data_IF_386433593221
#
_entry.id   IF_386433593221
#
_cell.length_a   1.000
_cell.length_b   1.000
_cell.length_c   1.000
_cell.angle_alpha   90.00
_cell.angle_beta   90.00
_cell.angle_gamma   90.00
#
_symmetry.space_group_name_H-M   'P 1'
#
loop_
_entity.id
_entity.type
_entity.pdbx_description
1 polymer ?
#
# COMPACT_ATOMS: atom_id res chain seq x y z
N UNK A 1 -18.48 4.31 -26.48
CA UNK A 1 -19.64 5.07 -25.87
C UNK A 1 -21.19 4.12 -25.54
N UNK A 2 -21.19 3.88 -24.68
CA UNK A 2 -22.51 3.25 -24.42
C UNK A 2 -23.79 3.47 -23.57
N UNK A 3 -24.82 3.95 -24.07
CA UNK A 3 -25.29 4.45 -23.84
C UNK A 3 -26.02 3.89 -22.00
N UNK A 4 -26.46 4.90 -21.07
CA UNK A 4 -26.98 4.27 -19.99
C UNK A 4 -27.66 3.14 -20.31
N UNK A 5 -27.85 1.71 -19.49
CA UNK A 5 -29.31 0.63 -19.29
C UNK A 5 -30.48 1.52 -19.42
N UNK A 6 -30.39 2.09 -18.55
CA UNK A 6 -31.72 2.89 -18.22
C UNK A 6 -32.17 4.30 -18.95
N UNK A 7 -33.31 4.39 -19.58
CA UNK A 7 -33.25 5.45 -20.38
C UNK A 7 -33.53 6.75 -19.23
N UNK A 8 -33.97 8.10 -19.76
CA UNK A 8 -33.72 9.32 -19.19
C UNK A 8 -35.58 8.94 -18.84
N UNK A 9 -35.71 8.95 -17.38
CA UNK A 9 -36.86 9.74 -16.83
C UNK A 9 -37.27 11.15 -16.43
N UNK A 10 -38.47 11.81 -17.08
CA UNK A 10 -38.38 12.98 -17.10
C UNK A 10 -38.90 13.08 -15.85
N UNK A 11 -39.68 12.04 -14.27
CA UNK A 11 -39.35 12.45 -13.62
C UNK A 11 -38.26 12.87 -12.43
N UNK A 12 -36.96 12.34 -12.87
CA UNK A 12 -36.05 12.52 -12.46
C UNK A 12 -35.30 14.05 -12.03
N UNK A 13 -36.02 15.28 -13.00
CA UNK A 13 -36.19 16.60 -12.71
C UNK A 13 -37.02 17.15 -12.67
N UNK A 14 -38.22 16.81 -11.81
CA UNK A 14 -39.66 16.90 -11.00
C UNK A 14 -39.18 17.43 -9.56
N UNK A 15 -38.39 16.79 -8.72
CA UNK A 15 -38.03 16.67 -7.55
C UNK A 15 -36.25 17.88 -7.37
N UNK A 16 -37.07 19.14 -6.85
CA UNK A 16 -35.79 19.69 -6.09
C UNK A 16 -35.13 19.05 -5.30
N UNK A 17 -33.78 18.26 -5.18
CA UNK A 17 -33.26 17.61 -4.18
C UNK A 17 -32.51 18.84 -3.42
N UNK A 18 -33.32 18.94 -2.23
CA UNK A 18 -32.80 20.20 -1.20
C UNK A 18 -32.07 19.87 0.11
N UNK A 19 -32.32 18.21 0.02
CA UNK A 19 -31.79 17.20 1.02
C UNK A 19 -30.21 16.85 0.45
N UNK A 20 -29.07 16.35 0.94
CA UNK A 20 -27.80 15.63 0.08
C UNK A 20 -28.50 14.30 0.11
N UNK A 21 -28.94 14.42 -1.47
CA UNK A 21 -29.85 13.02 -1.68
C UNK A 21 -29.47 11.67 -1.23
N UNK A 22 -30.64 11.41 -1.04
CA UNK A 22 -30.64 9.90 -0.14
C UNK A 22 -29.60 8.97 -0.75
N UNK A 23 -28.51 8.67 -0.47
CA UNK A 23 -27.27 7.78 -0.89
C UNK A 23 -27.50 7.12 -2.20
N UNK A 24 -27.53 7.18 -3.38
CA UNK A 24 -28.11 6.35 -4.65
C UNK A 24 -27.07 5.04 -4.06
N UNK A 25 -27.68 3.65 -3.42
CA UNK A 25 -27.44 2.74 -3.63
C UNK A 25 -26.61 2.45 -4.62
N UNK A 26 -25.46 2.32 -5.01
CA UNK A 26 -25.19 1.46 -5.99
C UNK A 26 -25.90 -0.05 -6.19
N UNK A 27 -25.73 -0.51 -7.29
CA UNK A 27 -26.81 -1.66 -7.45
C UNK A 27 -25.69 -3.12 -7.16
N UNK A 28 -26.04 -3.59 -5.96
CA UNK A 28 -25.46 -4.94 -5.09
C UNK A 28 -25.02 -6.19 -5.92
N UNK A 29 -25.28 -6.38 -6.97
CA UNK A 29 -24.44 -6.91 -8.11
C UNK A 29 -23.31 -6.29 -8.80
N UNK A 30 -23.43 -4.92 -8.94
CA UNK A 30 -22.45 -4.31 -9.64
C UNK A 30 -21.25 -3.92 -8.45
N UNK A 31 -21.46 -3.67 -7.18
CA UNK A 31 -20.63 -3.47 -6.09
C UNK A 31 -19.49 -4.73 -5.77
N UNK A 32 -20.63 -6.35 -5.69
CA UNK A 32 -19.70 -7.26 -5.79
C UNK A 32 -19.35 -7.86 -6.67
N UNK A 33 -19.45 -7.72 -8.19
CA UNK A 33 -18.28 -7.42 -9.28
C UNK A 33 -17.54 -7.31 -9.14
N UNK A 34 -17.47 -5.54 -8.79
CA UNK A 34 -16.17 -4.57 -8.29
C UNK A 34 -15.41 -5.33 -7.33
N UNK A 35 -15.69 -5.48 -6.20
CA UNK A 35 -15.05 -6.46 -5.27
C UNK A 35 -14.25 -7.27 -5.49
N UNK A 36 -14.99 -8.60 -6.22
CA UNK A 36 -13.82 -9.54 -6.36
C UNK A 36 -13.59 -9.84 -7.38
N UNK A 37 -13.80 -9.02 -8.68
CA UNK A 37 -13.02 -9.01 -10.04
C UNK A 37 -12.14 -8.15 -9.96
N UNK A 38 -12.16 -7.13 -9.22
CA UNK A 38 -11.51 -6.11 -9.63
C UNK A 38 -10.66 -5.41 -8.08
N UNK A 39 -10.97 -5.44 -6.96
CA UNK A 39 -10.53 -4.64 -6.17
C UNK A 39 -9.95 -5.08 -5.04
N UNK A 40 -10.30 -6.84 -4.70
CA UNK A 40 -9.86 -7.91 -4.10
C UNK A 40 -8.28 -8.49 -4.66
N UNK A 41 -8.57 -8.80 -6.20
CA UNK A 41 -7.38 -9.19 -7.15
C UNK A 41 -6.68 -8.48 -7.15
N UNK A 42 -6.71 -6.92 -7.43
CA UNK A 42 -6.05 -5.76 -7.05
C UNK A 42 -4.46 -5.74 -5.76
N UNK A 43 -5.27 -5.66 -4.72
CA UNK A 43 -4.96 -5.64 -3.39
C UNK A 43 -4.06 -7.15 -2.97
N UNK A 44 -4.35 -7.85 -4.05
CA UNK A 44 -3.77 -9.21 -3.20
C UNK A 44 -2.47 -9.51 -4.43
N UNK A 45 -2.47 -9.00 -5.98
CA UNK A 45 -1.51 -8.74 -6.56
C UNK A 45 -0.36 -8.13 -5.36
N UNK A 46 -1.02 -7.14 -5.39
CA UNK A 46 0.09 -5.55 -4.79
C UNK A 46 0.43 -6.04 -3.29
N UNK A 47 -0.27 -6.92 -2.76
CA UNK A 47 -0.16 -7.98 -0.93
C UNK A 47 1.33 -9.02 -1.40
N UNK A 48 1.17 -9.72 -2.97
CA UNK A 48 2.09 -10.55 -2.81
C UNK A 48 3.91 -10.31 -3.85
N UNK A 49 3.39 -8.76 -4.40
CA UNK A 49 4.95 -8.41 -5.12
C UNK A 49 5.48 -7.47 -3.40
N UNK A 50 4.95 -6.91 -2.42
CA UNK A 50 5.01 -6.29 -0.91
C UNK A 50 5.62 -7.85 -0.59
N UNK A 51 5.46 -9.03 -0.52
CA UNK A 51 5.80 -10.20 0.31
C UNK A 51 7.05 -10.01 -1.00
N UNK A 52 7.32 -10.74 -1.97
CA UNK A 52 8.25 -10.75 -2.79
C UNK A 52 9.49 -10.07 -2.79
N UNK A 53 9.14 -8.90 -2.68
CA UNK A 53 10.18 -7.74 -2.44
C UNK A 53 10.86 -7.61 -1.06
N UNK A 54 9.79 -7.97 -0.02
CA UNK A 54 10.25 -8.19 1.44
C UNK A 54 11.56 -9.06 1.00
N UNK A 55 10.98 -10.90 0.84
CA UNK A 55 11.82 -11.57 0.72
C UNK A 55 13.59 -10.67 0.03
N UNK A 56 13.15 -10.66 -1.05
CA UNK A 56 14.30 -10.01 -1.63
C UNK A 56 15.28 -9.16 -1.15
N UNK A 57 14.62 -8.52 0.32
CA UNK A 57 15.25 -7.35 0.73
C UNK A 57 15.83 -8.07 1.89
N UNK A 58 15.71 -9.31 2.41
CA UNK A 58 16.08 -10.09 3.24
C UNK A 58 17.17 -10.98 2.89
N UNK A 59 17.82 -11.18 1.34
CA UNK A 59 18.72 -11.67 0.69
C UNK A 59 19.54 -11.33 0.51
N UNK A 60 20.90 -11.95 0.53
CA UNK A 60 22.25 -11.36 0.43
C UNK A 60 22.55 -11.05 -1.06
N UNK A 61 23.43 -9.95 -0.94
CA UNK A 61 23.21 -9.24 -2.50
C UNK A 61 25.00 -9.41 -3.10
N UNK A 62 25.49 -10.34 -3.31
CA UNK A 62 26.73 -10.56 -3.93
C UNK A 62 27.18 -9.42 -5.05
N UNK A 63 26.20 -9.22 -5.38
CA UNK A 63 26.60 -7.65 -6.82
C UNK A 63 26.41 -6.27 -6.24
N UNK A 64 26.22 -6.15 -4.81
CA UNK A 64 26.69 -4.86 -4.26
C UNK A 64 27.88 -4.13 -4.65
N UNK A 65 27.68 -3.04 -5.83
CA UNK A 65 28.87 -2.32 -5.77
C UNK A 65 29.87 -1.69 -5.07
N UNK A 66 28.99 -1.64 -4.03
CA UNK A 66 29.48 -0.49 -2.70
C UNK A 66 29.79 -1.62 -1.77
N UNK A 67 29.73 -2.99 -1.75
CA UNK A 67 30.08 -4.10 -0.92
C UNK A 67 31.43 -3.78 0.09
N UNK A 68 32.14 -3.50 -0.58
CA UNK A 68 33.81 -3.13 -0.63
C UNK A 68 34.27 -2.04 0.04
N UNK A 69 33.58 -0.72 -0.64
CA UNK A 69 33.55 0.54 -0.34
C UNK A 69 32.89 0.53 1.33
N UNK A 70 32.29 0.47 1.32
CA UNK A 70 30.97 0.12 3.06
C UNK A 70 32.01 -0.69 4.24
N UNK A 71 32.61 -1.77 3.65
CA UNK A 71 33.21 -2.32 4.52
C UNK A 71 34.67 -1.81 4.88
N UNK A 72 35.60 -1.28 3.66
CA UNK A 72 36.56 -0.31 4.09
C UNK A 72 36.42 1.27 4.81
N UNK A 73 35.14 1.55 4.79
CA UNK A 73 35.09 2.74 5.44
C UNK A 73 34.29 2.33 6.75
N UNK A 74 33.82 1.69 6.86
CA UNK A 74 33.03 0.80 8.24
C UNK A 74 34.50 0.47 8.65
N UNK A 75 35.48 0.05 8.48
CA UNK A 75 36.66 -0.19 8.95
C UNK A 75 37.60 0.74 9.72
N UNK A 76 37.56 1.57 8.60
CA UNK A 76 38.16 3.13 9.13
C UNK A 76 37.77 3.94 9.59
N UNK A 77 36.40 4.37 10.16
CA UNK A 77 35.57 4.31 11.39
C UNK A 77 35.82 3.58 12.34
N UNK A 78 35.93 2.76 12.57
CA UNK A 78 36.21 2.02 13.58
C UNK A 78 37.96 2.10 14.52
N UNK A 79 38.57 2.66 13.57
CA UNK A 79 40.05 3.15 13.73
C UNK A 79 40.10 4.02 13.81
N UNK A 80 38.80 5.19 14.17
CA UNK A 80 39.01 6.66 14.63
C UNK A 80 38.77 7.15 16.38
N UNK A 81 39.73 7.90 16.17
CA UNK A 81 39.23 8.68 17.53
C UNK A 81 38.66 9.47 17.13
N UNK A 82 37.76 9.52 18.57
CA UNK A 82 36.72 11.10 18.27
C UNK A 82 36.95 11.57 19.82
N UNK A 83 37.54 12.94 19.27
CA UNK A 83 37.72 14.08 20.19
C UNK A 83 36.31 15.04 20.35
N UNK A 84 35.16 14.29 21.23
CA UNK A 84 34.07 15.49 21.07
C UNK A 84 34.13 16.77 21.84
N UNK A 85 35.50 17.29 22.10
CA UNK A 85 35.96 18.09 23.51
C UNK A 85 36.59 19.27 21.75
N UNK A 86 37.29 19.14 20.79
CA UNK A 86 37.35 19.91 20.27
C UNK A 86 36.39 19.77 18.50
N UNK A 87 35.42 18.74 18.45
CA UNK A 87 34.26 18.91 17.43
C UNK A 87 33.38 18.13 17.94
N UNK A 88 32.32 19.20 18.49
CA UNK A 88 30.67 17.83 19.19
C UNK A 88 30.06 17.25 17.74
N UNK A 89 30.61 17.34 16.25
CA UNK A 89 30.11 16.60 15.59
C UNK A 89 30.56 15.34 14.62
N UNK A 90 31.98 15.52 15.36
CA UNK A 90 33.18 14.62 14.77
C UNK A 90 32.91 13.49 15.22
N UNK A 91 32.06 12.50 15.76
CA UNK A 91 31.44 11.60 16.39
C UNK A 91 30.49 10.98 15.38
N UNK A 92 29.94 12.07 14.14
CA UNK A 92 28.75 11.23 13.28
C UNK A 92 29.45 10.33 12.23
N UNK A 93 29.32 9.56 12.18
CA UNK A 93 29.72 8.58 11.00
C UNK A 93 28.45 7.92 10.27
N UNK A 94 27.58 8.01 8.89
CA UNK A 94 26.67 7.57 8.61
C UNK A 94 27.06 6.43 7.36
N UNK A 95 27.35 5.49 7.61
CA UNK A 95 27.70 4.65 6.23
C UNK A 95 26.79 4.39 5.64
N UNK A 96 27.54 4.06 4.62
CA UNK A 96 26.86 4.11 3.39
C UNK A 96 25.44 2.75 3.31
N UNK A 97 24.09 3.10 3.50
CA UNK A 97 23.24 1.71 3.35
C UNK A 97 23.49 0.35 1.92
N UNK A 98 22.95 -0.95 2.29
CA UNK A 98 23.18 -1.50 1.59
C UNK A 98 21.77 -1.37 0.66
N UNK A 99 21.82 -1.84 -0.86
CA UNK A 99 20.60 -1.77 -1.68
C UNK A 99 19.49 -2.34 -0.91
N UNK A 100 19.45 -3.85 -0.30
CA UNK A 100 19.03 -4.63 0.78
C UNK A 100 18.10 -4.06 1.27
N UNK A 101 18.85 -2.70 2.24
CA UNK A 101 18.35 -2.61 3.45
C UNK A 101 17.61 -0.88 3.09
N UNK A 102 18.20 -0.63 1.72
CA UNK A 102 17.11 0.61 1.26
C UNK A 102 15.82 0.05 0.53
N UNK A 103 15.98 -1.00 0.81
CA UNK A 103 14.82 -1.87 -0.29
C UNK A 103 14.11 -2.25 1.09
N UNK A 104 14.42 -2.77 1.78
CA UNK A 104 13.64 -3.37 3.65
C UNK A 104 13.20 -1.86 3.95
N UNK A 105 13.91 -0.59 3.88
CA UNK A 105 13.00 0.08 3.96
C UNK A 105 11.99 1.18 2.95
N UNK A 106 12.52 0.78 1.97
CA UNK A 106 10.83 1.12 1.22
C UNK A 106 10.17 0.45 1.41
N UNK A 107 10.04 -1.04 1.07
CA UNK A 107 9.16 -2.09 1.55
C UNK A 107 8.38 -2.09 2.80
N UNK A 108 8.73 -1.30 3.76
CA UNK A 108 8.10 -1.13 5.23
C UNK A 108 7.34 0.08 4.78
N UNK A 109 7.41 1.25 4.04
CA UNK A 109 7.24 2.48 4.23
C UNK A 109 5.75 2.08 3.06
N UNK A 110 6.26 1.45 1.80
CA UNK A 110 5.04 0.69 1.15
C UNK A 110 3.86 -0.15 1.98
N UNK A 111 4.11 -0.39 2.71
CA UNK A 111 3.10 -1.87 3.84
C UNK A 111 2.37 -0.55 3.83
N UNK A 112 2.95 0.47 4.94
CA UNK A 112 2.16 1.28 5.69
C UNK A 112 1.02 2.49 4.75
N UNK A 113 1.55 2.58 3.94
CA UNK A 113 0.63 3.54 2.47
C UNK A 113 -0.05 2.54 2.17
N UNK A 114 0.65 1.39 1.60
CA UNK A 114 -0.73 0.48 1.50
C UNK A 114 -2.18 -0.01 2.46
N UNK A 115 -2.09 -0.36 3.39
CA UNK A 115 -2.89 -0.04 4.71
C UNK A 115 -3.72 1.49 4.45
N UNK A 116 -3.18 2.63 4.62
CA UNK A 116 -3.62 4.03 4.54
C UNK A 116 -4.99 3.87 3.13
N UNK A 117 -4.25 3.22 1.97
CA UNK A 117 -4.97 3.12 0.50
C UNK A 117 -6.10 2.35 0.76
N UNK A 118 -5.93 0.99 1.73
CA UNK A 118 -7.06 0.16 1.80
C UNK A 118 -8.10 0.72 2.47
N UNK A 119 -7.86 1.09 3.80
CA UNK A 119 -8.46 1.79 4.48
C UNK A 119 -9.35 2.87 4.19
N UNK A 120 -8.84 3.93 3.29
CA UNK A 120 -9.69 4.97 2.36
C UNK A 120 -10.13 4.47 1.34
N UNK A 121 -10.11 3.51 0.82
CA UNK A 121 -10.62 3.03 -0.50
C UNK A 121 -11.91 2.48 0.18
N UNK A 122 -11.53 1.54 0.93
CA UNK A 122 -12.66 0.99 1.28
C UNK A 122 -13.90 1.67 2.23
N UNK A 123 -13.12 2.68 2.61
CA UNK A 123 -14.13 3.31 3.23
C UNK A 123 -15.55 4.38 2.71
N UNK A 124 -14.79 4.46 1.50
CA UNK A 124 -15.19 4.93 -0.11
C UNK A 124 -16.11 3.69 -0.34
N UNK A 125 -15.94 2.78 -0.85
CA UNK A 125 -16.49 1.53 -1.21
C UNK A 125 -17.62 1.20 -0.47
N UNK A 126 -17.49 1.26 0.99
CA UNK A 126 -18.60 0.31 1.70
C UNK A 126 -19.65 1.56 2.23
N UNK A 127 -19.53 3.34 2.12
CA UNK A 127 -20.53 3.51 2.18
C UNK A 127 -21.20 3.95 1.04
N UNK A 128 -20.74 3.22 -0.14
CA UNK A 128 -21.76 3.22 -1.67
C UNK A 128 -22.14 1.97 -2.01
N UNK A 129 -21.36 0.98 -1.64
CA UNK A 129 -21.99 -0.54 -1.59
C UNK A 129 -22.49 -1.48 -0.15
N UNK A 130 -23.08 -0.58 0.87
CA UNK A 130 -23.57 -0.99 2.33
C UNK A 130 -22.87 -2.04 2.99
N UNK A 131 -20.77 -1.81 2.84
CA UNK A 131 -20.09 -2.64 3.50
C UNK A 131 -20.48 -2.43 5.17
N UNK A 132 -20.70 -3.66 5.87
CA UNK A 132 -20.43 -2.71 7.37
C UNK A 132 -18.91 -4.04 8.18
N UNK A 133 -18.51 -4.19 7.39
CA UNK A 133 -17.12 -5.54 8.01
C UNK A 133 -16.34 -4.30 7.54
N UNK A 134 -15.24 -4.75 8.62
CA UNK A 134 -13.41 -4.35 7.92
C UNK A 134 -13.19 -4.54 6.79
N UNK A 135 -12.05 -4.02 6.19
CA UNK A 135 -11.24 -3.80 5.07
C UNK A 135 -10.75 -5.57 5.46
N UNK A 136 -9.90 -5.70 6.60
CA UNK A 136 -9.49 -7.06 6.53
C UNK A 136 -9.86 -8.10 6.24
N UNK A 137 -11.30 -8.16 7.38
CA UNK A 137 -12.67 -9.23 7.42
C UNK A 137 -12.88 -9.43 5.85
N UNK A 138 -13.51 -8.54 4.95
CA UNK A 138 -13.75 -8.63 3.77
C UNK A 138 -12.95 -9.27 2.89
N UNK A 139 -11.42 -8.73 2.89
CA UNK A 139 -10.72 -9.17 1.87
C UNK A 139 -9.90 -10.90 2.70
N UNK A 140 -10.26 -11.24 4.02
CA UNK A 140 -9.85 -12.61 4.29
C UNK A 140 -10.93 -13.98 4.01
N UNK A 141 -12.41 -13.13 3.86
CA UNK A 141 -13.82 -13.70 3.16
C UNK A 141 -13.31 -13.99 1.88
N UNK A 142 -12.51 -12.53 1.03
CA UNK A 142 -12.57 -13.16 -0.56
C UNK A 142 -11.45 -14.52 -0.63
N UNK A 143 -10.35 -14.31 0.20
CA UNK A 143 -9.36 -15.16 0.18
C UNK A 143 -10.13 -16.97 0.48
N UNK A 144 -10.28 -16.52 1.72
CA UNK A 144 -11.27 -18.25 1.75
C UNK A 144 -12.04 -18.59 0.89
N UNK A 145 -12.86 -17.99 -0.43
CA UNK A 145 -13.80 -18.32 -1.21
C UNK A 145 -12.85 -18.80 -2.23
N UNK A 146 -12.10 -17.70 -2.53
CA UNK A 146 -11.09 -18.53 -3.87
C UNK A 146 -10.02 -19.19 -3.31
N UNK A 147 -9.70 -19.58 -2.37
CA UNK A 147 -8.77 -20.85 -2.04
C UNK A 147 -9.36 -22.15 -1.98
N UNK A 148 -10.48 -22.14 -2.27
CA UNK A 148 -11.29 -24.02 -2.25
C UNK A 148 -11.06 -23.94 -3.70
#
# INVERSE_FOLDING_TARGET
>A
MTPAQEGFDPSSTAVRQTEPGSRKTINPVACQSFKDNVLFPSWQTRSDVLTYCAGVATSPDPEDPDLILRQTESARDREREVNERLDPYSARFFPREARTESLANLIRNERTIEEIIRARTWGMVSEKCTGSSTWEEALNDWRQSHQK
#
